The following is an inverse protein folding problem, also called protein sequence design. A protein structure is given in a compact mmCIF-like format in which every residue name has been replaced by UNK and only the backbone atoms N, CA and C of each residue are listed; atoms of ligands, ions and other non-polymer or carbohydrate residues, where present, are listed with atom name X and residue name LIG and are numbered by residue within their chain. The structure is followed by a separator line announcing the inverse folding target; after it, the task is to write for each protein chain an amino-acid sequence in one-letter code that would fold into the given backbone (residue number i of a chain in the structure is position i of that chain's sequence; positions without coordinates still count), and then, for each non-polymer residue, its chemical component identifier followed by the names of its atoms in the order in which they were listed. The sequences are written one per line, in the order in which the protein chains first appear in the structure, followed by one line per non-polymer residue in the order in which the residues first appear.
data_IF_000866493373
#
_entry.id   IF_000866493373
#
_cell.length_a   1.000
_cell.length_b   1.000
_cell.length_c   1.000
_cell.angle_alpha   90.00
_cell.angle_beta   90.00
_cell.angle_gamma   90.00
#
_symmetry.space_group_name_H-M   'P 1'
#
loop_
_entity.id
_entity.type
_entity.pdbx_description
1 polymer ?
#
# COMPACT_ATOMS: atom_id res chain seq x y z
N UNK A 1 20.96 17.12 0.42
CA UNK A 1 20.96 16.26 1.95
C UNK A 1 21.41 14.67 1.51
N UNK A 2 22.45 14.50 1.26
CA UNK A 2 22.52 13.10 1.06
C UNK A 2 21.03 11.84 2.07
N UNK A 3 20.62 11.09 0.64
CA UNK A 3 19.49 10.18 0.95
C UNK A 3 20.52 9.14 2.08
N UNK A 4 20.42 9.37 3.12
CA UNK A 4 21.07 7.52 4.04
C UNK A 4 20.18 6.71 3.02
N UNK A 5 20.84 5.77 2.86
CA UNK A 5 21.12 4.61 1.84
C UNK A 5 19.96 3.62 2.99
N UNK A 6 18.85 3.23 2.86
CA UNK A 6 18.02 2.35 3.71
C UNK A 6 18.49 0.83 3.48
N UNK A 7 19.41 0.57 4.30
CA UNK A 7 19.87 -0.93 4.41
C UNK A 7 18.92 -1.41 5.11
N UNK A 8 19.01 -2.64 4.53
CA UNK A 8 18.38 -3.65 5.31
C UNK A 8 18.56 -4.70 6.62
N UNK A 9 18.17 -4.59 7.59
CA UNK A 9 18.47 -5.59 8.71
C UNK A 9 18.35 -6.57 8.76
N UNK A 10 19.42 -7.48 8.17
CA UNK A 10 19.11 -8.85 7.68
C UNK A 10 19.20 -9.94 9.06
N UNK A 11 19.81 -9.10 9.85
CA UNK A 11 20.19 -9.84 11.49
C UNK A 11 19.07 -9.88 12.03
N UNK A 12 17.87 -8.41 11.99
CA UNK A 12 16.76 -8.10 12.67
C UNK A 12 15.70 -8.93 12.18
N UNK A 13 15.43 -9.08 10.82
CA UNK A 13 14.23 -10.04 9.88
C UNK A 13 14.45 -11.22 10.58
N UNK A 14 15.70 -12.19 10.41
CA UNK A 14 15.78 -13.31 10.85
C UNK A 14 15.29 -13.51 11.92
N UNK A 15 15.81 -12.70 13.31
CA UNK A 15 15.38 -12.56 14.81
C UNK A 15 13.69 -12.60 15.17
N UNK A 16 13.37 -11.62 13.74
CA UNK A 16 11.74 -11.48 13.47
C UNK A 16 11.32 -12.71 13.10
N UNK A 17 11.54 -13.23 12.00
CA UNK A 17 11.19 -14.64 11.59
C UNK A 17 11.11 -15.87 12.89
N UNK A 18 12.27 -16.39 13.38
CA UNK A 18 12.49 -17.31 14.27
C UNK A 18 11.63 -16.71 15.32
N UNK A 19 11.33 -15.90 15.88
CA UNK A 19 10.40 -15.62 17.62
C UNK A 19 9.37 -15.39 16.97
N UNK A 20 8.58 -15.34 15.67
CA UNK A 20 7.70 -15.12 15.45
C UNK A 20 6.94 -13.16 15.58
N UNK A 21 7.56 -12.38 15.65
CA UNK A 21 7.96 -11.04 15.79
C UNK A 21 7.17 -10.29 14.75
N UNK A 22 6.28 -9.41 15.02
CA UNK A 22 6.10 -8.31 13.53
C UNK A 22 6.85 -7.36 13.53
N UNK A 23 7.59 -7.73 11.74
CA UNK A 23 8.63 -6.61 11.84
C UNK A 23 7.31 -5.98 10.66
N UNK A 24 7.48 -4.11 11.34
CA UNK A 24 6.86 -3.33 11.22
C UNK A 24 7.62 -1.73 10.61
N UNK A 25 7.10 -1.41 9.42
CA UNK A 25 7.93 -0.67 8.75
C UNK A 25 6.57 0.75 8.64
N UNK A 26 6.84 1.83 8.96
CA UNK A 26 5.90 2.63 8.85
C UNK A 26 6.59 3.97 8.11
N UNK A 27 6.04 4.22 7.04
CA UNK A 27 6.25 5.15 6.38
C UNK A 27 5.14 6.36 5.74
N UNK A 28 5.49 7.69 5.71
CA UNK A 28 4.35 8.67 5.52
C UNK A 28 4.05 8.77 3.69
N UNK A 29 4.75 8.25 3.01
CA UNK A 29 5.14 8.51 1.91
C UNK A 29 5.21 7.08 1.27
N UNK A 30 5.79 7.30 -0.62
CA UNK A 30 6.30 5.84 -1.16
C UNK A 30 7.06 6.46 -2.28
N UNK A 31 8.34 7.08 -2.06
CA UNK A 31 9.17 7.00 -2.69
C UNK A 31 9.98 5.80 -3.11
N UNK A 32 10.39 6.18 -4.24
CA UNK A 32 11.21 4.38 -5.24
C UNK A 32 12.04 4.04 -4.35
N UNK A 33 12.96 4.76 -3.41
CA UNK A 33 13.84 4.22 -2.67
C UNK A 33 13.28 3.31 -1.57
N UNK A 34 11.73 3.69 -0.74
CA UNK A 34 11.01 3.09 0.32
C UNK A 34 10.48 1.32 -0.61
N UNK A 35 9.98 1.67 -1.84
CA UNK A 35 9.82 0.53 -2.61
C UNK A 35 10.71 -0.70 -2.88
N UNK A 36 12.19 -0.55 -3.19
CA UNK A 36 13.20 -1.18 -3.29
C UNK A 36 13.27 -1.94 -1.84
N UNK A 37 13.78 -0.90 -1.08
CA UNK A 37 13.62 -1.42 0.50
C UNK A 37 12.59 -2.20 0.78
N UNK A 38 11.05 -2.46 0.92
CA UNK A 38 10.00 -3.09 1.05
C UNK A 38 10.51 -4.34 0.17
N UNK A 39 10.86 -4.44 -0.86
CA UNK A 39 11.06 -5.42 -1.62
C UNK A 39 12.09 -6.37 -1.34
N UNK A 40 13.05 -5.67 -0.88
CA UNK A 40 14.42 -6.56 -0.37
C UNK A 40 14.40 -7.22 1.24
N UNK A 41 13.47 -6.30 1.64
CA UNK A 41 13.02 -6.75 2.65
C UNK A 41 12.32 -8.75 2.71
N UNK A 42 10.85 -7.86 2.11
CA UNK A 42 10.59 -9.25 1.29
C UNK A 42 10.74 -10.12 1.01
N UNK A 43 12.42 -10.38 0.25
CA UNK A 43 13.15 -10.85 0.10
C UNK A 43 13.85 -11.68 0.62
N UNK A 44 14.64 -11.36 2.05
CA UNK A 44 14.94 -11.28 3.20
C UNK A 44 13.92 -12.19 3.92
N UNK A 45 12.68 -12.23 4.18
CA UNK A 45 11.90 -12.28 4.80
C UNK A 45 11.56 -14.12 4.35
N UNK A 46 11.36 -13.81 3.40
CA UNK A 46 10.73 -14.81 2.46
C UNK A 46 12.02 -16.18 2.18
N UNK A 47 12.82 -15.55 2.17
CA UNK A 47 14.29 -16.24 1.89
C UNK A 47 14.52 -17.29 3.42
N UNK A 48 14.16 -16.42 4.90
CA UNK A 48 14.15 -17.06 5.70
C UNK A 48 13.22 -18.19 5.96
N UNK A 49 12.18 -17.99 5.65
CA UNK A 49 11.30 -18.92 5.17
C UNK A 49 11.66 -20.27 4.05
N UNK A 50 12.27 -20.12 3.45
CA UNK A 50 12.32 -21.06 2.61
C UNK A 50 11.24 -20.75 1.55
N UNK A 51 10.93 -19.72 1.11
CA UNK A 51 9.10 -19.39 -0.01
C UNK A 51 9.80 -18.38 -0.71
N UNK A 52 11.35 -18.27 -1.50
CA UNK A 52 11.46 -17.39 -2.03
C UNK A 52 10.83 -17.01 -3.35
N UNK A 53 10.07 -18.34 -3.78
CA UNK A 53 8.85 -18.76 -5.05
C UNK A 53 7.83 -17.39 -5.31
N UNK A 54 7.81 -17.15 -3.68
CA UNK A 54 6.66 -16.21 -3.75
C UNK A 54 6.75 -15.08 -3.63
N UNK A 55 8.02 -14.38 -3.90
CA UNK A 55 8.71 -13.38 -3.91
C UNK A 55 7.99 -11.80 -4.67
N UNK A 56 7.76 -12.24 -6.17
CA UNK A 56 7.49 -11.50 -6.96
C UNK A 56 6.01 -11.54 -7.37
N UNK A 57 5.36 -12.40 -6.66
CA UNK A 57 3.71 -12.22 -6.80
C UNK A 57 3.36 -11.66 -5.17
N UNK A 58 4.67 -12.21 -4.25
CA UNK A 58 3.76 -11.08 -2.66
C UNK A 58 4.56 -9.16 -3.26
N UNK A 59 5.52 -9.19 -3.79
CA UNK A 59 6.29 -7.82 -4.31
C UNK A 59 4.95 -7.04 -5.19
N UNK A 60 4.52 -7.58 -5.96
CA UNK A 60 3.56 -6.79 -6.53
C UNK A 60 1.86 -6.71 -5.76
N UNK A 61 1.68 -7.90 -4.97
CA UNK A 61 0.12 -7.40 -4.32
C UNK A 61 1.04 -6.61 -2.86
N UNK A 62 2.26 -6.55 -2.44
CA UNK A 62 2.11 -5.37 -1.70
C UNK A 62 1.95 -4.24 -2.11
N UNK A 63 2.73 -3.70 -3.31
CA UNK A 63 2.82 -2.67 -4.25
C UNK A 63 1.73 -1.78 -4.84
N UNK A 64 0.40 -3.30 -5.43
CA UNK A 64 -0.49 -2.47 -5.32
C UNK A 64 -1.30 -1.92 -4.01
N UNK A 65 -1.38 -2.75 -3.48
CA UNK A 65 -1.90 -2.66 -1.62
C UNK A 65 -1.49 -1.60 -0.89
N UNK A 66 0.01 -1.26 -1.26
CA UNK A 66 0.75 0.32 -0.39
C UNK A 66 0.00 1.56 -1.39
N UNK A 67 0.17 1.41 -2.88
CA UNK A 67 -0.25 2.70 -3.85
C UNK A 67 -1.36 3.18 -3.17
N UNK A 68 -2.32 2.21 -3.02
CA UNK A 68 -3.85 2.29 -2.64
C UNK A 68 -4.03 2.54 -1.33
N UNK A 69 -3.15 2.30 -0.37
CA UNK A 69 -3.10 2.96 0.72
C UNK A 69 -2.54 5.28 0.82
N UNK A 70 -1.67 4.70 -0.34
CA UNK A 70 -1.26 6.03 -0.12
C UNK A 70 -2.45 7.12 -1.48
N UNK A 71 -2.88 6.67 -1.60
CA UNK A 71 -4.03 7.27 -2.95
C UNK A 71 -5.36 7.45 -1.80
N UNK A 72 -5.23 6.55 -1.01
CA UNK A 72 -6.79 6.82 0.19
C UNK A 72 -6.49 8.26 0.67
N UNK A 73 -4.64 7.88 1.00
CA UNK A 73 -4.37 9.40 2.44
C UNK A 73 -4.09 10.35 1.40
N UNK A 74 -3.84 10.49 0.25
CA UNK A 74 -3.90 11.98 -0.96
C UNK A 74 -5.37 12.20 -0.75
N UNK A 75 -6.61 11.37 -1.62
CA UNK A 75 -7.60 12.03 -0.74
C UNK A 75 -8.20 13.06 -0.37
N UNK A 76 -7.58 12.69 1.15
CA UNK A 76 -8.35 13.16 2.21
C UNK A 76 -7.61 14.39 2.27
N UNK A 77 -6.28 14.87 2.05
CA UNK A 77 -5.86 15.91 1.62
C UNK A 77 -6.65 17.02 0.57
N UNK A 78 -6.69 15.79 -0.71
CA UNK A 78 -6.88 16.61 -1.76
C UNK A 78 -8.91 16.69 -1.67
N UNK A 79 -9.65 16.38 -0.84
CA UNK A 79 -10.96 16.85 -0.63
C UNK A 79 -11.01 18.01 0.12
N UNK A 80 -10.20 17.85 1.17
CA UNK A 80 -9.92 19.07 2.28
C UNK A 80 -9.40 20.48 1.77
N UNK A 81 -8.89 19.86 1.21
CA UNK A 81 -7.74 21.22 -0.14
C UNK A 81 -8.62 21.59 -0.96
N UNK A 82 -9.71 21.48 -1.15
CA UNK A 82 -10.91 21.57 -1.95
C UNK A 82 -12.20 22.29 -1.35
N UNK A 83 -12.29 21.88 -0.53
CA UNK A 83 -13.59 22.41 0.64
C UNK A 83 -14.49 21.39 -0.08
N UNK A 84 -13.87 20.12 -0.68
CA UNK A 84 -15.12 19.09 -0.66
C UNK A 84 -15.30 17.97 0.37
N UNK A 85 -16.75 17.76 0.41
CA UNK A 85 -16.86 16.89 1.51
C UNK A 85 -16.82 15.21 0.65
N UNK A 86 -15.85 14.54 1.50
CA UNK A 86 -15.33 13.32 0.77
C UNK A 86 -15.96 11.94 1.16
N UNK A 87 -17.25 12.69 2.35
CA UNK A 87 -18.73 11.80 2.68
C UNK A 87 -19.62 12.50 1.94
N UNK A 88 -19.50 13.29 1.03
CA UNK A 88 -20.68 13.52 0.32
C UNK A 88 -20.93 12.81 -1.13
N UNK A 89 -21.69 12.40 -1.46
CA UNK A 89 -21.37 11.37 -3.20
C UNK A 89 -21.57 12.73 -3.96
N UNK A 90 -21.84 13.43 -4.06
CA UNK A 90 -22.04 14.20 -5.27
C UNK A 90 -20.49 15.16 -5.47
N UNK A 91 -19.93 15.81 -4.14
CA UNK A 91 -18.71 16.08 -4.41
C UNK A 91 -17.53 15.25 -4.33
N UNK A 92 -18.24 13.72 -3.87
CA UNK A 92 -16.97 12.58 -4.06
C UNK A 92 -16.78 13.03 -5.92
N UNK A 93 -17.62 12.34 -6.66
CA UNK A 93 -17.62 12.37 -7.75
C UNK A 93 -17.31 13.48 -8.43
N UNK A 94 -17.39 14.73 -8.17
CA UNK A 94 -16.74 16.04 -8.73
C UNK A 94 -15.29 15.92 -8.45
N UNK A 95 -14.90 15.71 -7.05
CA UNK A 95 -13.51 15.67 -6.72
C UNK A 95 -12.51 14.81 -7.42
N UNK A 96 -13.24 13.49 -7.77
CA UNK A 96 -12.89 12.23 -8.54
C UNK A 96 -12.27 12.74 -10.31
N UNK A 97 -13.02 13.44 -10.70
CA UNK A 97 -12.93 14.00 -11.76
C UNK A 97 -11.54 14.76 -12.15
N UNK A 98 -11.52 15.26 -11.93
CA UNK A 98 -9.69 15.52 -11.59
C UNK A 98 -8.47 15.26 -10.79
N UNK A 99 -9.22 14.72 -9.37
CA UNK A 99 -7.79 14.21 -8.64
C UNK A 99 -6.73 13.57 -9.15
N UNK A 100 -6.82 12.74 -10.21
CA UNK A 100 -5.75 11.89 -11.11
C UNK A 100 -4.75 12.76 -11.42
N UNK A 101 -5.39 13.97 -12.30
CA UNK A 101 -4.66 14.94 -12.86
C UNK A 101 -3.74 16.21 -12.02
N UNK A 102 -4.41 16.40 -10.72
CA UNK A 102 -4.20 17.23 -9.81
C UNK A 102 -3.19 17.25 -8.95
N UNK A 103 -3.07 15.71 -8.50
CA UNK A 103 -2.33 14.95 -7.74
C UNK A 103 -0.41 14.72 -8.49
N UNK A 104 -1.10 14.22 -10.06
CA UNK A 104 0.29 13.97 -10.42
C UNK A 104 1.06 15.77 -10.62
N UNK A 105 0.59 16.41 -10.96
CA UNK A 105 1.37 18.24 -11.06
C UNK A 105 1.73 18.58 -10.14
N UNK A 106 1.19 18.34 -8.76
CA UNK A 106 1.89 18.60 -7.43
C UNK A 106 1.83 17.68 -6.08
N UNK A 107 2.57 16.11 -6.92
CA UNK A 107 2.45 15.41 -5.68
C UNK A 107 3.41 15.68 -4.34
N UNK A 108 4.31 16.37 -4.41
CA UNK A 108 4.88 16.89 -3.56
C UNK A 108 4.36 17.24 -2.59
N UNK A 109 3.57 18.38 -2.71
CA UNK A 109 2.71 19.22 -1.82
C UNK A 109 1.78 18.03 -1.04
N UNK A 110 1.09 17.41 -1.63
CA UNK A 110 0.03 16.68 -1.19
C UNK A 110 0.60 15.58 -0.06
N UNK A 111 2.16 14.90 -0.45
CA UNK A 111 2.60 14.39 0.49
C UNK A 111 3.16 15.09 1.37
N UNK A 112 3.87 16.16 1.54
CA UNK A 112 3.85 17.13 2.61
C UNK A 112 3.09 16.93 3.79
N UNK A 113 1.75 17.47 3.16
CA UNK A 113 0.22 17.61 3.78
C UNK A 113 -0.35 16.36 4.39
N UNK A 114 0.06 15.15 3.99
CA UNK A 114 -0.06 14.07 4.40
C UNK A 114 0.98 13.93 5.67
N UNK A 115 2.21 14.21 5.36
CA UNK A 115 2.74 13.91 6.84
C UNK A 115 2.38 15.04 8.11
N UNK A 116 1.90 16.15 7.52
CA UNK A 116 1.20 17.26 8.42
C UNK A 116 0.38 16.59 9.45
N UNK A 117 -0.82 15.89 8.43
CA UNK A 117 -1.81 15.28 9.10
C UNK A 117 -1.33 13.90 10.11
N UNK A 118 -0.06 13.65 9.82
CA UNK A 118 0.04 12.26 10.60
C UNK A 118 -0.78 10.91 9.61
N UNK A 119 -0.58 11.26 8.27
CA UNK A 119 -1.39 10.33 7.67
C UNK A 119 -0.35 9.58 7.37
N UNK A 120 -0.47 8.22 7.43
CA UNK A 120 0.83 6.60 7.26
C UNK A 120 0.44 5.85 5.99
N UNK A 121 1.58 4.75 5.83
CA UNK A 121 1.06 3.47 5.60
C UNK A 121 2.14 2.83 6.52
N UNK A 122 1.75 1.62 7.23
CA UNK A 122 1.87 0.64 7.90
C UNK A 122 2.13 -1.00 7.03
N UNK A 123 3.09 -1.20 6.57
CA UNK A 123 3.31 -2.44 6.40
C UNK A 123 3.67 -3.43 7.61
N UNK A 124 3.51 -4.15 7.57
CA UNK A 124 3.26 -5.44 8.60
C UNK A 124 3.97 -7.15 8.09
N UNK A 125 5.17 -7.52 8.36
CA UNK A 125 5.37 -8.71 7.93
C UNK A 125 5.09 -10.06 8.87
N UNK A 126 4.59 -10.79 9.46
CA UNK A 126 4.84 -11.74 10.17
C UNK A 126 4.68 -13.35 10.10
N UNK A 127 5.86 -14.30 10.54
CA UNK A 127 5.51 -15.49 10.48
C UNK A 127 4.60 -15.75 11.94
N UNK A 128 3.46 -16.70 11.37
CA UNK A 128 3.01 -17.23 12.84
C UNK A 128 2.64 -18.76 12.40
N UNK A 129 3.54 -19.77 12.86
CA UNK A 129 3.69 -21.21 12.53
C UNK A 129 3.39 -21.44 11.05
N UNK A 130 2.63 -21.55 10.65
CA UNK A 130 2.67 -22.24 9.20
C UNK A 130 1.90 -21.02 8.09
N UNK A 131 1.53 -19.86 8.88
CA UNK A 131 0.79 -18.62 8.33
C UNK A 131 2.08 -17.69 8.40
N UNK A 132 1.95 -17.06 6.71
CA UNK A 132 2.75 -15.29 6.59
C UNK A 132 1.42 -14.36 6.81
N UNK A 133 1.50 -13.50 7.56
CA UNK A 133 0.93 -12.35 7.67
C UNK A 133 1.58 -11.16 7.01
N UNK A 134 1.23 -10.70 6.00
CA UNK A 134 1.34 -9.23 4.97
C UNK A 134 0.37 -8.62 4.96
N UNK A 135 0.32 -7.32 5.96
CA UNK A 135 -0.49 -6.47 6.21
C UNK A 135 -0.05 -5.22 5.30
N UNK A 136 -0.97 -4.45 5.09
CA UNK A 136 -0.87 -3.04 4.45
C UNK A 136 -1.48 -2.08 5.14
N UNK A 137 -1.28 -1.25 5.67
CA UNK A 137 -2.70 -0.51 6.89
C UNK A 137 -2.21 0.86 6.18
N UNK A 138 -3.45 1.89 6.24
CA UNK A 138 -3.35 3.35 6.55
C UNK A 138 -4.50 3.32 7.64
N UNK A 139 -4.44 4.83 8.23
CA UNK A 139 -5.12 5.50 9.24
C UNK A 139 -5.70 6.81 8.75
N UNK A 140 -6.90 6.52 7.12
CA UNK A 140 -7.53 6.94 7.32
C UNK A 140 -8.74 6.73 7.26
N UNK A 141 -10.31 6.67 7.84
CA UNK A 141 -11.19 5.90 7.65
C UNK A 141 -12.01 5.46 6.27
N UNK A 142 -12.38 4.36 6.10
CA UNK A 142 -13.24 4.06 4.48
C UNK A 142 -14.67 4.76 4.48
N UNK A 143 -14.82 5.66 3.62
CA UNK A 143 -16.34 6.48 3.05
C UNK A 143 -16.79 5.00 2.47
N UNK A 144 -18.58 5.28 2.92
CA UNK A 144 -19.75 4.90 1.94
C UNK A 144 -19.35 4.09 0.85
N UNK A 145 -18.97 5.20 -0.12
CA UNK A 145 -18.39 4.98 -1.57
C UNK A 145 -17.43 4.42 -2.23
N UNK A 146 -16.17 4.15 -1.04
CA UNK A 146 -14.82 3.14 -0.68
C UNK A 146 -15.24 1.95 -0.77
N UNK A 147 -16.11 1.87 0.54
CA UNK A 147 -16.40 0.62 0.55
C UNK A 147 -17.30 -0.28 -0.41
N UNK A 148 -17.94 0.29 -0.62
CA UNK A 148 -19.13 -0.37 -1.89
C UNK A 148 -17.98 -0.76 -3.01
N UNK A 149 -17.18 0.33 -3.43
CA UNK A 149 -16.35 -0.13 -4.92
C UNK A 149 -15.65 -0.79 -3.91
N UNK A 150 -14.98 -1.00 -2.56
CA UNK A 150 -14.13 -2.56 -2.13
C UNK A 150 -15.01 -3.68 -2.75
N UNK A 151 -15.98 -3.15 -1.72
CA UNK A 151 -16.49 -5.39 -2.02
C UNK A 151 -17.04 -5.56 -3.06
N UNK A 152 -17.68 -4.24 -4.59
CA UNK A 152 -17.60 -4.93 -5.57
C UNK A 152 -16.58 -5.45 -6.55
N UNK A 153 -15.34 -4.82 -6.12
CA UNK A 153 -13.99 -5.04 -6.66
C UNK A 153 -13.93 -7.12 -6.01
N UNK A 154 -13.89 -7.01 -4.88
CA UNK A 154 -13.52 -8.27 -3.94
C UNK A 154 -14.90 -9.16 -4.45
N UNK A 155 -15.59 -9.06 -4.79
CA UNK A 155 -17.11 -9.87 -5.33
C UNK A 155 -16.46 -10.47 -6.65
N UNK A 156 -16.18 -9.46 -7.37
CA UNK A 156 -15.46 -9.72 -8.88
C UNK A 156 -14.20 -10.82 -9.09
N UNK A 157 -13.64 -10.63 -8.20
CA UNK A 157 -12.47 -11.28 -8.23
C UNK A 157 -11.98 -12.49 -7.78
N UNK A 158 -13.46 -12.43 -6.99
CA UNK A 158 -14.09 -14.29 -6.54
C UNK A 158 -14.04 -15.43 -7.86
N UNK A 159 -14.18 -14.75 -9.16
CA UNK A 159 -14.41 -15.59 -10.07
C UNK A 159 -12.96 -15.62 -10.56
N UNK A 160 -11.57 -15.44 -10.17
CA UNK A 160 -10.65 -15.99 -10.63
C UNK A 160 -9.68 -17.00 -9.62
N UNK A 161 -9.53 -18.02 -10.10
CA UNK A 161 -8.94 -18.87 -9.36
C UNK A 161 -7.30 -19.20 -9.21
N UNK A 162 -6.68 -18.11 -9.89
CA UNK A 162 -4.83 -17.90 -9.36
C UNK A 162 -4.68 -16.32 -9.89
N UNK A 163 -3.71 -16.02 -9.49
CA UNK A 163 -3.06 -14.53 -9.56
C UNK A 163 -2.60 -14.03 -11.22
N UNK A 164 -2.46 -15.49 -11.72
CA UNK A 164 -2.00 -15.48 -13.07
C UNK A 164 -3.32 -14.79 -14.37
N UNK A 165 -4.78 -15.44 -14.08
CA UNK A 165 -5.93 -15.48 -14.46
C UNK A 165 -6.10 -13.75 -14.21
N UNK A 166 -6.11 -13.21 -12.98
CA UNK A 166 -6.51 -11.96 -12.69
C UNK A 166 -5.84 -10.95 -13.15
N UNK A 167 -4.88 -11.04 -13.31
CA UNK A 167 -3.51 -10.57 -14.54
C UNK A 167 -3.89 -10.54 -15.59
N UNK A 168 -4.28 -11.30 -16.25
CA UNK A 168 -4.55 -11.15 -17.78
C UNK A 168 -5.70 -10.24 -18.56
N UNK A 169 -6.64 -9.97 -17.51
CA UNK A 169 -7.99 -9.21 -17.40
C UNK A 169 -7.40 -7.98 -17.39
N UNK A 170 -6.45 -7.87 -16.45
CA UNK A 170 -6.21 -6.36 -15.97
C UNK A 170 -5.44 -5.64 -16.99
N UNK A 171 -4.43 -6.61 -18.29
CA UNK A 171 -3.80 -6.16 -18.93
C UNK A 171 -4.41 -6.22 -20.89
N UNK A 172 -5.73 -6.40 -20.51
CA UNK A 172 -6.70 -6.65 -21.90
C UNK A 172 -6.97 -5.36 -21.72
N UNK A 173 -6.84 -4.34 -22.62
CA UNK A 173 -7.63 -2.78 -22.74
C UNK A 173 -9.15 -2.92 -23.42
#
# INVERSE_FOLDING_TARGET
MAANELVVDVAKIKKAVHSAIPLTITTYTLPHEIEIYLEEVLDVFLGELGQKKLKDYLVYCLRELAVNAKKANTKRVYFESRGLSINDPSDYEEGMKSFKADTLENIAWYLAKQKEKGYYIKIVLQAKGSTVVLEVRNNVEINRTEYVRIHDKLARSRKYTSLEEALQQVLDP
#
